data_IF_533682358579
#
_entry.id   IF_533682358579
#
_cell.length_a   1.000
_cell.length_b   1.000
_cell.length_c   1.000
_cell.angle_alpha   90.00
_cell.angle_beta   90.00
_cell.angle_gamma   90.00
#
_symmetry.space_group_name_H-M   'P 1'
#
loop_
_entity.id
_entity.type
_entity.pdbx_description
1 polymer ?
#
# COMPACT_ATOMS: atom_id res chain seq x y z
N UNK A 1 -13.78 -60.89 38.41
CA UNK A 1 -12.79 -59.76 38.12
C UNK A 1 -12.17 -59.90 37.00
N UNK A 2 -13.42 -59.12 36.32
CA UNK A 2 -12.73 -57.28 36.19
C UNK A 2 -11.49 -57.06 35.12
N UNK A 3 -11.89 -56.49 33.71
CA UNK A 3 -11.62 -55.09 32.75
C UNK A 3 -11.08 -55.30 32.45
N UNK A 4 -10.62 -54.50 30.68
CA UNK A 4 -11.29 -53.65 30.41
C UNK A 4 -9.80 -53.70 29.09
N UNK A 5 -10.95 -53.79 27.57
CA UNK A 5 -9.87 -53.53 26.69
C UNK A 5 -9.23 -52.08 26.72
N UNK A 6 -8.20 -52.44 26.22
CA UNK A 6 -6.96 -50.47 25.82
C UNK A 6 -7.68 -49.93 24.37
N UNK A 7 -8.30 -49.12 24.64
CA UNK A 7 -9.04 -48.44 23.29
C UNK A 7 -8.38 -46.88 23.17
N UNK A 8 -8.01 -46.37 24.64
CA UNK A 8 -7.72 -45.12 24.42
C UNK A 8 -6.58 -44.71 24.01
N UNK A 9 -5.38 -45.05 23.39
CA UNK A 9 -4.09 -44.77 23.33
C UNK A 9 -3.97 -44.51 21.53
N UNK A 10 -4.87 -45.40 20.64
CA UNK A 10 -4.33 -44.61 19.80
C UNK A 10 -5.15 -43.76 19.20
N UNK A 11 -6.61 -43.50 19.67
CA UNK A 11 -7.42 -42.30 19.55
C UNK A 11 -6.81 -40.83 19.58
N UNK A 12 -5.99 -40.68 20.63
CA UNK A 12 -5.21 -39.73 21.62
C UNK A 12 -4.12 -39.29 20.59
N UNK A 13 -2.97 -40.63 19.78
CA UNK A 13 -2.37 -40.35 18.80
C UNK A 13 -3.01 -39.43 17.59
N UNK A 14 -3.96 -40.03 17.12
CA UNK A 14 -4.73 -39.55 15.50
C UNK A 14 -5.21 -38.32 16.02
N UNK A 15 -5.49 -37.78 16.83
CA UNK A 15 -6.22 -36.09 17.48
C UNK A 15 -4.78 -35.19 17.06
N UNK A 16 -3.84 -35.82 17.69
CA UNK A 16 -2.66 -35.09 17.86
C UNK A 16 -2.26 -34.88 16.66
N UNK A 17 -1.93 -35.89 15.95
CA UNK A 17 -1.35 -35.29 14.60
C UNK A 17 -2.64 -34.55 13.38
N UNK A 18 -3.48 -35.43 13.64
CA UNK A 18 -5.16 -34.05 13.12
C UNK A 18 -4.78 -32.73 13.16
N UNK A 19 -4.38 -32.15 15.00
CA UNK A 19 -4.76 -31.09 15.21
C UNK A 19 -3.38 -30.00 14.95
N UNK A 20 -1.97 -30.91 14.84
CA UNK A 20 -0.63 -30.71 14.19
C UNK A 20 -0.65 -30.42 12.80
N UNK A 21 -1.30 -31.02 12.04
CA UNK A 21 -1.71 -30.84 10.93
C UNK A 21 -2.35 -29.72 10.13
N UNK A 22 -3.50 -29.82 10.70
CA UNK A 22 -4.26 -28.42 10.53
C UNK A 22 -3.32 -26.91 10.66
N UNK A 23 -2.70 -26.93 12.06
CA UNK A 23 -2.16 -25.83 12.24
C UNK A 23 -1.06 -25.54 11.36
N UNK A 24 -0.45 -26.39 10.62
CA UNK A 24 0.72 -26.68 9.94
C UNK A 24 -0.16 -25.29 8.22
N UNK A 25 -1.22 -26.00 7.91
CA UNK A 25 -1.81 -25.71 7.26
C UNK A 25 -2.19 -24.42 7.02
N UNK A 26 -2.80 -24.15 8.43
CA UNK A 26 -3.46 -22.30 8.35
C UNK A 26 -2.15 -21.36 8.12
N UNK A 27 -1.06 -21.76 9.30
CA UNK A 27 -0.06 -20.96 8.90
C UNK A 27 0.82 -20.51 7.54
N UNK A 28 0.79 -21.71 6.70
CA UNK A 28 0.85 -21.51 5.30
C UNK A 28 -0.14 -21.11 4.54
N UNK A 29 -0.96 -20.93 4.26
CA UNK A 29 -3.04 -19.79 3.87
C UNK A 29 -2.55 -18.45 4.37
N UNK A 30 -2.20 -18.15 5.38
CA UNK A 30 -1.87 -16.70 5.92
C UNK A 30 -0.56 -16.15 4.96
N UNK A 31 0.37 -16.86 5.36
CA UNK A 31 1.61 -16.53 4.25
C UNK A 31 1.21 -16.29 3.34
N UNK A 32 1.00 -17.05 2.62
CA UNK A 32 0.66 -17.05 0.82
C UNK A 32 -0.44 -16.23 0.47
N UNK A 33 -1.28 -15.64 1.42
CA UNK A 33 -1.94 -14.35 1.27
C UNK A 33 -1.63 -12.99 1.38
N UNK A 34 -0.77 -12.57 2.02
CA UNK A 34 -0.04 -11.32 2.35
C UNK A 34 1.15 -11.53 1.42
N UNK A 35 1.41 -12.63 1.27
CA UNK A 35 2.48 -12.20 -0.21
C UNK A 35 1.52 -12.10 -1.72
N UNK A 36 0.70 -12.68 -1.85
CA UNK A 36 -0.32 -12.64 -2.97
C UNK A 36 -0.99 -10.75 -3.00
N UNK A 37 -0.76 -9.91 -1.49
CA UNK A 37 -1.39 -8.63 -1.39
C UNK A 37 -0.13 -8.25 -1.46
N UNK A 38 0.92 -8.32 -1.22
CA UNK A 38 1.84 -7.53 -1.62
C UNK A 38 2.08 -6.99 -3.12
N UNK A 39 2.18 -8.39 -3.58
CA UNK A 39 2.46 -8.78 -5.13
C UNK A 39 1.42 -7.72 -6.14
N UNK A 40 -0.09 -8.10 -5.43
CA UNK A 40 -0.87 -6.97 -6.22
C UNK A 40 -0.99 -5.51 -5.91
N UNK A 41 -0.33 -5.43 -4.40
CA UNK A 41 0.07 -3.72 -4.36
C UNK A 41 0.85 -3.21 -5.62
N UNK A 42 1.81 -3.61 -5.76
CA UNK A 42 3.14 -3.25 -6.92
C UNK A 42 2.41 -3.51 -8.50
N UNK A 43 1.72 -4.37 -8.50
CA UNK A 43 0.83 -4.74 -9.64
C UNK A 43 0.23 -3.30 -9.94
N UNK A 44 -0.88 -2.78 -9.29
CA UNK A 44 -1.74 -1.60 -8.87
C UNK A 44 -0.60 -0.59 -9.17
N UNK A 45 0.39 -0.54 -8.36
CA UNK A 45 1.40 0.76 -8.72
C UNK A 45 1.83 0.89 -10.75
N UNK A 46 2.36 -0.44 -11.10
CA UNK A 46 2.49 -0.55 -12.27
C UNK A 46 1.28 -0.27 -13.59
N UNK A 47 0.09 -0.66 -13.32
CA UNK A 47 -1.19 -0.27 -14.05
C UNK A 47 -1.25 0.78 -13.65
N UNK A 48 -1.15 1.88 -12.66
CA UNK A 48 -1.49 3.54 -12.72
C UNK A 48 -0.20 3.89 -13.86
N UNK A 49 1.31 3.69 -13.36
CA UNK A 49 2.37 4.36 -14.69
C UNK A 49 2.15 3.93 -15.42
N UNK A 50 1.33 2.76 -16.12
CA UNK A 50 1.03 2.04 -17.76
C UNK A 50 -0.34 2.96 -18.03
N UNK A 51 -1.65 3.15 -16.96
CA UNK A 51 -2.43 4.61 -17.28
C UNK A 51 -2.11 5.79 -17.48
N UNK A 52 -0.95 6.13 -16.97
CA UNK A 52 -0.08 7.19 -17.45
C UNK A 52 0.58 7.53 -18.27
N UNK A 53 1.30 6.38 -18.78
CA UNK A 53 2.06 6.35 -20.34
C UNK A 53 0.88 6.32 -21.36
N UNK A 54 -0.65 5.92 -20.99
CA UNK A 54 -1.32 6.12 -21.96
C UNK A 54 -2.38 7.46 -21.67
N UNK A 55 -1.60 7.67 -21.36
CA UNK A 55 -2.42 9.92 -21.10
C UNK A 55 -4.02 9.10 -20.25
N UNK A 56 -4.06 8.15 -19.25
CA UNK A 56 -5.06 8.58 -19.09
C UNK A 56 -4.78 8.64 -16.95
N UNK A 57 -4.97 9.81 -16.40
CA UNK A 57 -4.86 9.94 -14.98
C UNK A 57 -5.93 9.66 -14.45
N UNK A 58 -7.24 9.35 -15.04
CA UNK A 58 -8.32 8.80 -14.30
C UNK A 58 -8.08 7.51 -14.11
N UNK A 59 -7.78 6.69 -14.89
CA UNK A 59 -7.20 5.07 -14.50
C UNK A 59 -6.43 4.86 -13.45
N UNK A 60 -5.16 6.23 -13.93
CA UNK A 60 -3.82 5.57 -13.18
C UNK A 60 -4.48 6.44 -11.47
N UNK A 61 -5.19 7.22 -11.43
CA UNK A 61 -5.80 7.64 -10.18
C UNK A 61 -6.39 6.52 -9.16
N UNK A 62 -7.06 5.54 -10.34
CA UNK A 62 -7.95 4.46 -9.55
C UNK A 62 -7.13 3.21 -9.11
N UNK A 63 -6.01 3.53 -10.04
CA UNK A 63 -5.09 2.00 -9.64
C UNK A 63 -4.51 2.17 -8.54
N UNK A 64 -3.65 3.99 -8.15
CA UNK A 64 -3.18 3.68 -7.43
C UNK A 64 -3.95 4.02 -5.78
N UNK A 65 -5.24 4.42 -6.18
CA UNK A 65 -6.13 4.60 -5.07
C UNK A 65 -6.71 3.28 -4.29
N UNK A 66 -6.31 2.24 -5.49
CA UNK A 66 -6.31 0.63 -5.29
C UNK A 66 -5.26 0.33 -4.49
N UNK A 67 -4.14 0.41 -4.53
CA UNK A 67 -3.09 0.45 -3.85
C UNK A 67 -2.67 0.94 -2.66
N UNK A 68 -2.96 1.74 -2.75
CA UNK A 68 -3.33 2.77 -1.32
C UNK A 68 -4.25 1.78 -0.21
N UNK A 69 -5.06 1.31 -0.83
CA UNK A 69 -6.20 0.94 0.17
C UNK A 69 -5.38 -0.90 0.24
N UNK A 70 -4.46 -1.50 -0.12
CA UNK A 70 -3.67 -2.29 -0.02
C UNK A 70 -2.61 -2.46 0.53
N UNK A 71 -1.76 -1.23 0.94
CA UNK A 71 -0.78 -0.70 1.35
C UNK A 71 -1.62 -0.59 3.00
N UNK A 72 -2.75 0.34 3.29
CA UNK A 72 -3.59 0.05 4.64
C UNK A 72 -3.46 -1.08 5.14
N UNK A 73 -3.99 -2.27 4.10
CA UNK A 73 -4.43 -3.75 4.30
C UNK A 73 -3.20 -4.35 4.80
N UNK A 74 -1.96 -4.30 4.29
CA UNK A 74 -0.59 -4.79 4.48
C UNK A 74 -0.32 -3.92 5.81
N UNK A 75 -0.48 -2.68 6.18
CA UNK A 75 0.42 -2.54 7.60
C UNK A 75 -0.62 -3.24 8.26
N UNK A 76 -1.59 -3.43 8.39
CA UNK A 76 -2.49 -4.42 9.53
C UNK A 76 -2.36 -5.96 9.54
N UNK A 77 -2.04 -6.44 8.47
CA UNK A 77 -1.21 -7.76 8.25
C UNK A 77 -0.13 -8.14 8.76
N UNK A 78 0.84 -7.22 8.81
CA UNK A 78 2.25 -7.37 8.89
C UNK A 78 2.35 -6.88 11.02
N UNK A 79 1.04 -6.98 11.67
CA UNK A 79 1.29 -6.50 12.90
C UNK A 79 2.27 -6.73 13.70
N UNK A 80 2.86 -7.68 14.04
CA UNK A 80 4.03 -8.50 13.99
C UNK A 80 5.39 -7.79 13.71
N UNK A 81 5.26 -7.27 12.89
CA UNK A 81 6.51 -6.87 12.40
C UNK A 81 6.76 -5.20 11.73
N UNK A 82 7.25 -4.66 13.06
CA UNK A 82 7.42 -2.62 12.73
C UNK A 82 7.87 -2.49 11.66
N UNK A 83 9.10 -3.32 11.07
CA UNK A 83 9.52 -2.46 9.74
C UNK A 83 8.55 -2.67 8.48
N UNK A 84 7.92 -3.63 8.72
CA UNK A 84 6.87 -4.15 7.31
C UNK A 84 5.61 -2.94 7.82
N UNK A 85 5.09 -2.63 9.15
CA UNK A 85 3.98 -1.53 9.32
C UNK A 85 4.37 -0.17 9.06
N UNK A 86 5.48 0.04 9.26
CA UNK A 86 5.96 1.24 9.04
C UNK A 86 5.71 1.35 7.95
N UNK A 87 6.52 0.82 7.08
CA UNK A 87 7.08 0.65 5.50
C UNK A 87 5.76 0.98 4.74
N UNK A 88 4.06 0.60 5.69
CA UNK A 88 2.79 0.62 4.44
C UNK A 88 2.19 1.26 5.22
N UNK A 89 2.75 2.06 6.25
CA UNK A 89 2.03 2.92 6.61
C UNK A 89 2.61 4.34 6.40
N UNK A 90 3.98 4.24 5.76
CA UNK A 90 4.56 5.20 5.19
C UNK A 90 3.96 4.96 3.41
N UNK A 91 3.60 4.28 3.00
CA UNK A 91 3.10 3.71 1.61
C UNK A 91 1.87 4.65 1.44
N UNK A 92 1.18 4.16 2.15
CA UNK A 92 -0.41 4.62 1.80
C UNK A 92 -0.85 5.99 1.68
N UNK A 93 -0.02 6.74 2.53
CA UNK A 93 -0.08 7.92 2.05
C UNK A 93 0.65 8.67 1.17
N UNK A 94 1.52 8.16 0.67
CA UNK A 94 2.18 8.26 -0.54
C UNK A 94 1.22 7.93 -1.26
N UNK A 95 0.59 6.92 -1.71
CA UNK A 95 -0.17 6.29 -2.73
C UNK A 95 -1.43 7.36 -3.19
N UNK A 96 -1.92 7.73 -1.68
CA UNK A 96 -2.84 8.78 -2.02
C UNK A 96 -2.33 9.93 -2.28
N UNK A 97 -1.26 10.05 -2.02
CA UNK A 97 -0.57 11.56 -3.00
C UNK A 97 -0.71 11.62 -4.51
N UNK A 98 -0.47 10.70 -4.53
CA UNK A 98 -0.35 9.96 -6.30
C UNK A 98 -1.54 10.27 -6.73
N UNK A 99 -3.21 9.35 -5.81
CA UNK A 99 -4.38 9.13 -6.51
C UNK A 99 -4.80 10.56 -6.58
N UNK A 100 -4.29 11.56 -5.55
CA UNK A 100 -5.12 12.70 -5.78
C UNK A 100 -5.02 13.87 -6.68
N UNK A 101 -3.42 13.40 -6.86
CA UNK A 101 -2.52 14.39 -8.11
C UNK A 101 -2.59 13.87 -9.68
N UNK A 102 -3.14 12.81 -9.31
CA UNK A 102 -3.65 12.10 -10.73
C UNK A 102 -5.22 12.34 -11.00
N UNK A 103 -5.92 12.82 -10.13
CA UNK A 103 -7.11 13.22 -10.02
C UNK A 103 -7.18 14.65 -10.28
N UNK A 104 -6.71 15.35 -9.62
CA UNK A 104 -6.55 16.60 -10.06
C UNK A 104 -5.81 16.90 -11.89
N UNK A 105 -5.30 16.45 -12.10
CA UNK A 105 -4.60 16.25 -13.65
C UNK A 105 -6.04 15.58 -14.58
N UNK A 106 -6.61 14.86 -14.07
CA UNK A 106 -8.25 14.52 -15.13
C UNK A 106 -8.56 15.28 -14.74
N UNK A 107 -9.07 16.13 -13.70
CA UNK A 107 -10.33 17.00 -13.32
C UNK A 107 -9.75 18.45 -14.75
N UNK A 108 -8.79 18.92 -14.14
CA UNK A 108 -8.27 19.80 -15.32
C UNK A 108 -8.36 19.30 -16.46
N UNK A 109 -7.67 18.04 -17.39
CA UNK A 109 -8.02 18.09 -18.35
C UNK A 109 -9.77 17.61 -18.72
N UNK A 110 -10.49 17.49 -18.10
CA UNK A 110 -11.71 17.71 -18.32
C UNK A 110 -12.61 18.91 -18.45
N UNK A 111 -11.86 19.47 -17.42
CA UNK A 111 -12.49 21.19 -17.45
C UNK A 111 -11.31 22.02 -18.98
N UNK A 112 -10.90 21.25 -20.07
CA UNK A 112 -10.15 21.70 -21.40
C UNK A 112 -8.82 22.72 -20.90
N UNK A 113 -8.50 22.46 -19.58
CA UNK A 113 -7.15 22.99 -19.37
C UNK A 113 -7.25 24.19 -19.12
N UNK A 114 -8.27 24.95 -18.78
CA UNK A 114 -8.10 26.23 -18.03
C UNK A 114 -7.86 26.80 -16.92
N UNK A 115 -7.01 27.67 -17.16
CA UNK A 115 -6.33 28.26 -15.87
C UNK A 115 -6.86 29.83 -15.54
N UNK A 116 -7.13 30.64 -14.26
CA UNK A 116 -6.27 29.21 -13.01
C UNK A 116 -7.34 28.06 -13.21
N UNK A 117 -7.19 26.89 -12.39
CA UNK A 117 -7.61 25.94 -12.02
C UNK A 117 -8.76 26.05 -11.18
N UNK A 118 -9.81 25.05 -11.86
CA UNK A 118 -10.89 24.89 -10.64
C UNK A 118 -10.85 24.57 -9.29
N UNK A 119 -11.44 25.23 -8.50
CA UNK A 119 -11.40 24.68 -6.97
C UNK A 119 -11.15 23.25 -6.86
N UNK A 120 -12.22 22.54 -7.29
CA UNK A 120 -11.68 21.06 -7.54
C UNK A 120 -10.61 20.07 -7.72
N UNK A 121 -10.01 21.03 -8.43
CA UNK A 121 -8.38 20.51 -8.96
C UNK A 121 -7.28 20.99 -7.84
N UNK A 122 -7.88 22.27 -7.40
CA UNK A 122 -6.69 22.73 -6.59
C UNK A 122 -7.27 22.66 -5.33
N UNK A 123 -8.26 21.85 -4.89
CA UNK A 123 -8.46 21.53 -3.58
C UNK A 123 -7.98 19.56 -3.49
N UNK A 124 -8.31 19.16 -4.64
CA UNK A 124 -7.21 17.70 -5.04
C UNK A 124 -5.98 17.68 -4.86
N UNK A 125 -5.27 18.88 -5.09
CA UNK A 125 -3.57 18.96 -5.14
C UNK A 125 -3.49 19.32 -3.82
N UNK A 126 -3.87 20.09 -2.96
CA UNK A 126 -3.96 20.37 -1.50
C UNK A 126 -4.00 19.25 -0.67
N UNK A 127 -4.96 17.83 -1.31
CA UNK A 127 -5.31 16.72 -0.40
C UNK A 127 -3.74 16.08 -1.16
N UNK A 128 -3.34 16.38 -2.12
CA UNK A 128 -1.96 15.12 -2.95
C UNK A 128 -0.63 15.71 -1.95
N UNK A 129 -0.75 17.01 -1.26
CA UNK A 129 0.69 17.54 -0.95
C UNK A 129 0.43 17.28 1.03
N UNK A 130 -0.73 16.94 1.55
CA UNK A 130 -1.22 16.79 2.70
C UNK A 130 -0.61 15.40 2.64
N UNK A 131 -0.95 14.57 1.86
CA UNK A 131 -0.87 13.22 1.99
C UNK A 131 0.89 12.70 1.96
N UNK A 132 1.10 13.96 1.30
CA UNK A 132 3.03 13.43 1.02
C UNK A 132 3.68 13.74 2.20
N UNK A 133 3.22 15.03 2.48
CA UNK A 133 3.75 15.65 4.07
C UNK A 133 3.64 14.15 5.49
N UNK A 134 2.73 13.65 4.92
CA UNK A 134 2.26 12.29 6.18
C UNK A 134 3.20 10.82 5.65
N UNK A 135 3.67 11.07 4.66
CA UNK A 135 4.33 10.02 3.91
C UNK A 135 5.73 9.88 4.33
N UNK A 136 6.14 11.51 4.05
CA UNK A 136 7.33 12.05 4.17
C UNK A 136 8.33 11.88 5.79
N UNK A 137 6.91 11.95 6.82
CA UNK A 137 7.12 12.03 7.73
C UNK A 137 7.17 10.63 8.28
N UNK A 138 6.50 9.78 7.93
CA UNK A 138 6.56 8.38 8.42
C UNK A 138 7.79 7.30 7.73
N UNK A 139 8.35 7.62 6.49
CA UNK A 139 9.17 7.54 6.13
C UNK A 139 10.67 7.59 5.98
N UNK A 140 10.76 9.04 6.58
CA UNK A 140 11.86 9.30 7.52
C UNK A 140 12.44 8.85 8.78
N UNK A 141 11.29 8.14 9.42
CA UNK A 141 11.38 7.84 10.92
C UNK A 141 12.74 6.14 10.56
N UNK A 142 14.00 6.64 11.10
CA UNK A 142 15.34 6.16 10.92
C UNK A 142 15.51 5.07 12.04
N UNK A 143 15.18 3.67 11.62
CA UNK A 143 15.31 2.50 11.76
C UNK A 143 16.25 1.67 11.17
N UNK A 144 17.16 1.83 11.04
CA UNK A 144 17.99 0.87 10.48
C UNK A 144 18.65 -0.30 10.49
N UNK A 145 17.67 -0.82 10.63
CA UNK A 145 18.00 -2.57 9.91
C UNK A 145 18.16 -3.31 8.98
N UNK A 146 19.29 -3.25 8.52
CA UNK A 146 19.68 -3.65 6.72
C UNK A 146 18.64 -5.04 6.41
N UNK A 147 18.13 -4.97 5.37
CA UNK A 147 17.11 -5.82 4.91
C UNK A 147 16.04 -5.90 3.59
N UNK A 148 15.32 -5.94 2.91
CA UNK A 148 14.86 -5.86 2.50
C UNK A 148 13.62 -5.30 2.44
N UNK A 149 13.11 -5.10 3.27
CA UNK A 149 12.24 -4.03 3.67
C UNK A 149 12.73 -2.57 3.93
N UNK A 150 14.03 -2.46 4.28
CA UNK A 150 14.69 -1.45 4.38
C UNK A 150 14.84 -0.50 2.81
N UNK A 151 15.19 -1.32 1.73
CA UNK A 151 15.60 -1.22 0.50
C UNK A 151 14.07 -0.69 0.08
N UNK A 152 13.56 -1.06 0.37
CA UNK A 152 11.54 -0.71 -0.24
C UNK A 152 11.41 0.39 0.44
N UNK A 153 11.33 0.79 2.05
CA UNK A 153 11.38 1.94 2.27
C UNK A 153 12.51 3.13 2.01
N UNK A 154 13.53 2.62 1.12
CA UNK A 154 14.15 4.03 0.84
C UNK A 154 13.85 4.33 -0.92
N UNK A 155 13.32 2.94 -1.20
CA UNK A 155 12.41 3.17 -2.64
C UNK A 155 11.25 4.48 -2.83
N UNK A 156 10.66 4.38 -2.17
CA UNK A 156 9.27 4.97 -1.34
C UNK A 156 10.20 6.37 -0.62
N UNK A 157 10.79 6.51 -0.13
CA UNK A 157 11.32 7.57 0.13
C UNK A 157 11.68 8.58 -1.21
N UNK A 158 12.35 7.92 -1.71
CA UNK A 158 12.73 8.35 -2.99
C UNK A 158 11.96 8.75 -3.78
N UNK A 159 10.30 7.79 -4.08
CA UNK A 159 9.74 8.49 -4.73
C UNK A 159 8.77 9.35 -4.42
N UNK A 160 8.66 9.86 -2.84
CA UNK A 160 7.72 10.52 -2.06
C UNK A 160 8.35 11.78 -2.20
N UNK A 161 10.38 11.90 -2.06
CA UNK A 161 10.70 13.36 -2.00
C UNK A 161 10.57 13.84 -4.03
N UNK A 162 10.68 12.67 -4.75
CA UNK A 162 10.51 13.33 -6.12
C UNK A 162 9.09 13.53 -6.21
N UNK A 163 8.16 13.23 -5.65
CA UNK A 163 6.42 13.57 -6.26
C UNK A 163 6.65 14.70 -5.24
N UNK A 164 7.08 15.26 -4.39
CA UNK A 164 7.01 17.01 -3.87
C UNK A 164 7.39 18.23 -5.59
N UNK A 165 8.59 17.65 -5.83
CA UNK A 165 9.03 18.41 -7.23
C UNK A 165 7.55 18.44 -7.98
N UNK A 166 7.16 17.17 -8.36
CA UNK A 166 5.93 17.08 -9.22
C UNK A 166 4.56 18.05 -9.05
N UNK A 167 4.29 18.14 -7.64
CA UNK A 167 3.14 18.20 -6.65
C UNK A 167 3.08 19.92 -6.86
N UNK A 168 4.53 20.73 -6.37
CA UNK A 168 4.94 21.77 -6.76
C UNK A 168 4.90 22.46 -8.02
N UNK A 169 5.24 21.23 -8.93
CA UNK A 169 5.26 22.08 -10.71
C UNK A 169 3.73 22.09 -10.96
N UNK A 170 2.52 20.83 -10.31
CA UNK A 170 1.20 20.70 -10.73
C UNK A 170 0.35 22.31 -10.15
N UNK A 171 0.74 22.64 -8.86
CA UNK A 171 0.26 23.65 -8.31
C UNK A 171 0.86 24.82 -8.95
N UNK A 172 1.84 25.06 -9.26
CA UNK A 172 2.21 26.30 -10.49
C UNK A 172 1.84 26.36 -11.28
N UNK A 173 2.11 25.25 -12.25
CA UNK A 173 0.93 25.19 -13.48
C UNK A 173 -0.42 25.11 -13.63
N UNK A 174 -1.11 24.53 -12.87
CA UNK A 174 -2.53 25.08 -13.11
C UNK A 174 -2.83 26.53 -12.32
N UNK A 175 -2.00 26.87 -11.30
CA UNK A 175 -2.07 28.19 -10.84
C UNK A 175 -3.25 28.41 -9.47
N UNK A 176 -2.94 27.17 -8.50
CA UNK A 176 -3.65 26.83 -7.24
C UNK A 176 -3.11 27.89 -6.56
N UNK A 177 -3.01 29.19 -6.11
CA UNK A 177 -2.87 30.18 -4.94
C UNK A 177 -3.78 29.80 -3.63
#
# INVERSE_FOLDING_TARGET
MTQRPATGSATLLSILCLSGGIALALVNMVAAQVIGNEAEMDRLQGKAEEAMANEDPEGAAMNMGRAALMAKFLAKAHQEDISAVRLFQGAEPLFRSQEHSYRAMALFRRAGGQLPASSGVCGSLSLAQQSLQQALATLNDDNNTPGPVATKATQLREAATDWVTVIDSLIGDYQCR
#
